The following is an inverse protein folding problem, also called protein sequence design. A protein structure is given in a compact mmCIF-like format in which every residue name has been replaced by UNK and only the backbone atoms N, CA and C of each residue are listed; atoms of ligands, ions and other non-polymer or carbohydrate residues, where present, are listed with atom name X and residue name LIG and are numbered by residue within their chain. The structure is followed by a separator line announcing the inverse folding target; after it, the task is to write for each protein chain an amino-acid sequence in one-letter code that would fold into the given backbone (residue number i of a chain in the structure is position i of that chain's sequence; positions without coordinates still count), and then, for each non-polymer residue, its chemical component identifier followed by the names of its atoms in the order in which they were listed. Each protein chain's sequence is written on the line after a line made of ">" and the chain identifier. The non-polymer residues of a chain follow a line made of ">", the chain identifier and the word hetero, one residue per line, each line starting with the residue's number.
data_IF_104891981345
#
_entry.id   IF_104891981345
#
_cell.length_a   1.000
_cell.length_b   1.000
_cell.length_c   1.000
_cell.angle_alpha   90.00
_cell.angle_beta   90.00
_cell.angle_gamma   90.00
#
_symmetry.space_group_name_H-M   'P 1'
#
loop_
_entity.id
_entity.type
_entity.pdbx_description
1 polymer ?
#
# COMPACT_ATOMS: atom_id res chain seq x y z
N UNK A 1 16.79 28.90 4.27
CA UNK A 1 15.54 28.51 3.24
C UNK A 1 14.38 27.67 4.32
N UNK A 2 13.87 28.15 4.51
CA UNK A 2 12.77 27.75 5.43
C UNK A 2 11.40 27.23 4.59
N UNK A 3 11.62 26.00 3.93
CA UNK A 3 10.74 25.36 3.56
C UNK A 3 9.96 24.04 4.42
N UNK A 4 9.05 24.02 3.67
CA UNK A 4 7.97 22.79 4.29
C UNK A 4 7.64 21.76 3.54
N UNK A 5 7.93 20.49 4.14
CA UNK A 5 7.63 19.15 4.28
C UNK A 5 6.08 18.77 4.16
N UNK A 6 5.30 18.27 2.89
CA UNK A 6 4.25 17.82 3.07
C UNK A 6 4.12 16.02 2.71
N UNK A 7 3.74 15.54 4.33
CA UNK A 7 3.22 13.68 3.98
C UNK A 7 1.73 13.84 4.00
N UNK A 8 1.65 12.96 3.03
CA UNK A 8 0.28 12.17 2.87
C UNK A 8 0.51 11.08 3.15
N UNK A 9 -0.32 10.63 4.40
CA UNK A 9 -0.66 9.20 5.17
C UNK A 9 -2.26 9.16 4.73
N UNK A 10 -2.05 7.64 4.30
CA UNK A 10 -3.55 7.28 3.56
C UNK A 10 -3.30 5.61 4.01
N UNK A 11 -4.84 6.16 5.11
CA UNK A 11 -4.70 4.86 6.06
C UNK A 11 -5.73 4.28 5.55
N UNK A 12 -6.41 3.18 6.07
CA UNK A 12 -7.40 2.12 5.77
C UNK A 12 -8.76 2.52 5.51
N UNK A 13 -9.15 3.86 7.02
CA UNK A 13 -10.14 4.49 6.97
C UNK A 13 -10.38 5.97 7.14
N UNK A 14 -9.21 6.42 6.92
CA UNK A 14 -8.52 8.01 6.80
C UNK A 14 -7.67 8.36 6.00
N UNK A 15 -7.28 9.56 5.50
CA UNK A 15 -6.31 10.36 4.91
C UNK A 15 -6.21 11.39 5.76
N UNK A 16 -4.71 11.60 5.81
CA UNK A 16 -4.11 13.08 6.66
C UNK A 16 -2.87 13.25 5.74
N UNK A 17 -3.04 14.91 6.14
CA UNK A 17 -2.03 15.44 5.41
C UNK A 17 -1.10 16.11 6.17
N UNK A 18 0.06 16.14 6.91
CA UNK A 18 0.66 16.96 7.79
C UNK A 18 1.61 17.66 7.10
N UNK A 19 2.42 18.74 7.59
CA UNK A 19 3.14 20.02 6.97
C UNK A 19 4.47 20.06 8.33
N UNK A 20 5.51 19.50 7.82
CA UNK A 20 6.59 19.68 8.70
C UNK A 20 7.99 20.85 7.92
N UNK A 21 8.10 21.40 9.20
CA UNK A 21 9.69 22.23 8.93
C UNK A 21 10.95 21.03 8.51
N UNK A 22 12.15 21.94 8.12
CA UNK A 22 13.38 20.94 7.78
C UNK A 22 13.94 20.63 9.58
N UNK A 23 13.63 21.02 10.34
CA UNK A 23 13.71 20.29 11.82
C UNK A 23 13.23 19.01 12.40
N UNK A 24 11.75 18.61 11.41
CA UNK A 24 10.82 18.01 12.11
C UNK A 24 9.93 18.29 13.02
N UNK A 25 9.75 19.30 13.28
CA UNK A 25 8.36 20.04 14.07
C UNK A 25 7.18 20.20 13.30
N UNK A 26 6.36 19.97 13.83
CA UNK A 26 4.90 19.81 13.10
C UNK A 26 4.58 21.23 12.69
N UNK A 27 3.85 21.39 11.86
CA UNK A 27 3.21 22.61 11.52
C UNK A 27 1.24 22.95 11.08
N UNK A 28 1.16 22.04 10.57
CA UNK A 28 -0.28 22.17 10.29
C UNK A 28 -0.46 20.52 10.33
N UNK A 29 -1.57 20.33 10.53
CA UNK A 29 -1.95 18.81 10.03
C UNK A 29 -4.08 18.85 10.19
N UNK A 30 -4.34 17.86 9.23
CA UNK A 30 -5.14 17.82 9.09
C UNK A 30 -5.89 16.31 8.15
N UNK A 31 -6.90 15.70 8.72
CA UNK A 31 -7.61 14.64 8.78
C UNK A 31 -8.80 14.21 8.40
N UNK A 32 -9.26 13.37 7.34
CA UNK A 32 -10.75 13.11 7.04
C UNK A 32 -10.60 11.57 7.29
N UNK A 33 -11.94 11.10 7.67
CA UNK A 33 -12.33 9.66 7.77
C UNK A 33 -13.19 9.54 6.21
N UNK A 34 -13.09 8.32 5.97
CA UNK A 34 -14.41 7.64 5.47
C UNK A 34 -14.88 6.23 5.36
N UNK A 35 -15.74 6.01 5.30
CA UNK A 35 -16.49 4.49 5.42
C UNK A 35 -15.97 3.56 4.48
N UNK A 36 -15.76 2.54 5.00
CA UNK A 36 -15.49 1.06 3.74
C UNK A 36 -17.01 0.91 3.65
N UNK A 37 -16.73 -0.31 2.58
CA UNK A 37 -17.86 -0.72 2.12
C UNK A 37 -17.77 -2.44 2.29
N UNK A 38 -18.85 -3.08 2.48
CA UNK A 38 -18.95 -4.57 2.98
C UNK A 38 -20.02 -4.92 1.72
N UNK A 39 -20.24 -5.28 0.68
CA UNK A 39 -21.16 -5.65 -0.36
C UNK A 39 -21.31 -7.43 0.07
N UNK A 40 -20.49 -8.32 0.24
CA UNK A 40 -20.84 -9.49 0.65
C UNK A 40 -19.99 -9.62 2.37
N UNK A 41 -20.45 -11.13 2.60
CA UNK A 41 -19.26 -11.49 3.79
C UNK A 41 -18.07 -11.84 3.50
N UNK A 42 -17.05 -11.34 4.08
CA UNK A 42 -15.26 -11.25 3.97
C UNK A 42 -14.77 -10.16 2.48
N UNK A 43 -15.99 -9.49 1.91
CA UNK A 43 -15.70 -8.53 1.05
C UNK A 43 -15.32 -7.33 1.86
N UNK A 44 -14.18 -6.45 1.24
CA UNK A 44 -14.22 -4.84 2.00
C UNK A 44 -13.74 -4.34 0.61
N UNK A 45 -14.38 -3.14 0.70
CA UNK A 45 -13.70 -2.10 -0.32
C UNK A 45 -14.48 -0.43 -0.35
N UNK A 46 -13.31 0.21 -0.61
CA UNK A 46 -13.72 1.77 -0.68
C UNK A 46 -14.00 2.36 -2.47
N UNK A 47 -14.71 3.37 -2.08
CA UNK A 47 -14.62 4.08 -3.45
C UNK A 47 -13.58 5.04 -3.42
N UNK A 48 -12.72 4.32 -5.20
CA UNK A 48 -11.39 5.46 -4.83
C UNK A 48 -11.79 7.16 -5.22
N UNK A 49 -12.91 7.04 -5.42
CA UNK A 49 -13.41 8.91 -5.76
C UNK A 49 -13.64 9.34 -3.86
N UNK A 50 -14.40 8.52 -3.21
CA UNK A 50 -14.65 9.11 -1.94
C UNK A 50 -13.01 8.83 -1.21
N UNK A 51 -12.06 8.11 -1.61
CA UNK A 51 -10.73 7.91 -0.68
C UNK A 51 -10.14 9.28 -1.39
N UNK A 52 -10.10 9.65 -3.01
CA UNK A 52 -9.12 10.84 -3.23
C UNK A 52 -9.98 12.06 -3.31
N UNK A 53 -11.40 12.04 -2.79
CA UNK A 53 -11.85 13.49 -2.01
C UNK A 53 -11.51 13.26 -0.60
N UNK A 54 -11.25 12.71 0.24
CA UNK A 54 -10.96 12.59 2.13
C UNK A 54 -9.34 13.37 1.80
N UNK A 55 -8.33 12.89 0.62
CA UNK A 55 -7.16 13.53 0.23
C UNK A 55 -7.16 14.74 0.41
N UNK A 56 -7.50 15.08 -1.02
CA UNK A 56 -8.43 16.58 -1.50
C UNK A 56 -8.27 17.73 -0.35
N UNK A 57 -9.67 16.47 1.00
CA UNK A 57 -10.06 17.59 1.21
C UNK A 57 -8.95 17.96 2.66
N UNK A 58 -8.50 17.21 3.53
CA UNK A 58 -6.87 17.30 3.92
C UNK A 58 -5.85 18.44 3.42
N UNK A 59 -5.83 18.02 2.22
CA UNK A 59 -4.75 19.13 1.81
C UNK A 59 -5.49 20.60 1.65
N UNK A 60 -6.87 20.45 1.24
CA UNK A 60 -6.82 21.98 1.36
C UNK A 60 -6.99 22.57 2.66
N UNK A 61 -6.91 21.78 3.86
CA UNK A 61 -7.01 22.41 4.84
C UNK A 61 -5.53 23.38 5.19
N UNK A 62 -4.48 22.51 4.23
CA UNK A 62 -2.99 23.16 4.57
C UNK A 62 -2.59 24.15 3.88
N UNK A 63 -2.03 25.23 4.13
CA UNK A 63 -1.57 26.18 3.55
C UNK A 63 -0.17 25.84 3.05
N UNK A 64 -0.37 25.76 1.03
CA UNK A 64 0.59 25.20 0.32
C UNK A 64 1.59 26.11 0.09
N UNK A 65 2.03 27.24 0.90
CA UNK A 65 3.14 27.73 0.42
C UNK A 65 4.60 27.34 0.60
N UNK A 66 5.46 27.27 0.97
CA UNK A 66 6.41 27.08 0.77
C UNK A 66 6.93 25.43 1.24
N UNK A 67 5.93 24.75 0.48
CA UNK A 67 5.92 23.48 0.36
C UNK A 67 6.74 23.28 -0.72
N UNK A 68 8.21 22.26 -0.77
CA UNK A 68 9.35 22.11 -1.41
C UNK A 68 9.07 20.70 -1.99
N UNK A 69 8.88 19.37 -0.90
CA UNK A 69 9.13 18.44 -0.87
C UNK A 69 7.20 17.32 -0.68
N UNK A 70 7.12 16.35 -0.84
CA UNK A 70 5.90 15.83 -0.76
C UNK A 70 6.61 14.26 -0.56
N UNK A 71 5.82 13.70 0.46
CA UNK A 71 6.34 12.22 0.94
C UNK A 71 4.87 11.91 0.98
N UNK A 72 4.28 10.33 0.51
CA UNK A 72 3.50 9.67 0.59
C UNK A 72 3.49 8.07 1.30
N UNK A 73 2.69 7.75 2.27
CA UNK A 73 2.66 6.49 2.57
C UNK A 73 1.11 6.19 2.87
N UNK A 74 0.99 4.94 2.72
CA UNK A 74 -0.67 4.66 2.40
C UNK A 74 -0.52 2.81 2.89
N UNK A 75 -1.93 2.56 3.54
CA UNK A 75 -2.09 1.28 2.96
C UNK A 75 -1.47 0.24 2.52
N UNK A 76 -1.32 -0.49 2.77
CA UNK A 76 -0.55 -1.42 1.72
C UNK A 76 -1.34 -2.53 0.66
N UNK A 77 -1.14 -3.10 -0.36
CA UNK A 77 -2.09 -4.28 -0.78
C UNK A 77 -3.48 -3.86 -1.48
N UNK A 78 -3.88 -2.82 -0.67
CA UNK A 78 -5.64 -2.20 -1.22
C UNK A 78 -4.92 -1.96 -2.85
N UNK A 79 -5.88 -2.48 -3.86
CA UNK A 79 -5.89 -2.83 -5.34
C UNK A 79 -6.64 -1.83 -5.91
N UNK A 80 -6.26 -1.18 -6.71
CA UNK A 80 -6.92 0.00 -7.96
C UNK A 80 -6.71 -0.43 -9.29
N UNK A 81 -7.64 -0.36 -9.82
CA UNK A 81 -7.88 -0.50 -11.80
C UNK A 81 -8.36 0.82 -11.85
N UNK A 82 -7.76 1.26 -13.05
CA UNK A 82 -8.48 2.62 -13.40
C UNK A 82 -8.35 2.78 -15.20
N UNK A 83 -9.12 3.33 -15.75
CA UNK A 83 -9.05 3.41 -16.63
C UNK A 83 -7.57 4.52 -17.35
N UNK A 84 -6.66 4.47 -18.38
CA UNK A 84 -5.29 5.34 -18.20
C UNK A 84 -5.86 6.26 -18.88
N UNK A 85 -7.16 6.78 -19.63
CA UNK A 85 -7.28 8.02 -20.40
C UNK A 85 -7.50 9.03 -19.71
N UNK A 86 -8.25 8.56 -18.38
CA UNK A 86 -9.76 8.94 -17.95
C UNK A 86 -9.33 9.26 -16.13
N UNK A 87 -8.40 8.26 -16.12
CA UNK A 87 -8.12 7.94 -14.52
C UNK A 87 -9.13 7.32 -13.64
N UNK A 88 -10.53 7.45 -14.16
CA UNK A 88 -11.21 6.62 -13.41
C UNK A 88 -11.38 5.30 -13.29
N UNK A 89 -11.68 4.75 -11.94
CA UNK A 89 -12.06 3.84 -11.66
C UNK A 89 -12.75 2.76 -12.26
N UNK A 90 -12.48 1.42 -12.46
CA UNK A 90 -13.65 0.90 -13.38
C UNK A 90 -14.39 -0.54 -12.17
N UNK A 91 -13.62 -0.05 -11.03
CA UNK A 91 -14.19 -0.90 -9.79
C UNK A 91 -13.97 -0.58 -8.56
N UNK A 92 -14.78 -0.52 -7.95
CA UNK A 92 -14.35 0.01 -6.49
C UNK A 92 -13.06 -0.34 -5.86
N UNK A 93 -11.48 0.02 -4.77
CA UNK A 93 -10.50 -0.55 -4.60
C UNK A 93 -10.53 -1.61 -3.61
N UNK A 94 -10.38 -2.79 -4.08
CA UNK A 94 -10.68 -4.18 -3.37
C UNK A 94 -9.25 -4.11 -1.88
N UNK A 95 -9.82 -3.61 -0.65
CA UNK A 95 -8.95 -3.49 0.53
C UNK A 95 -8.31 -4.53 0.62
N UNK A 96 -6.98 -4.33 1.69
CA UNK A 96 -5.84 -5.77 1.44
C UNK A 96 -7.05 -6.51 2.71
N UNK A 97 -8.02 -6.32 3.62
CA UNK A 97 -8.53 -7.50 3.81
C UNK A 97 -9.62 -8.13 3.89
N UNK A 98 -9.82 -8.09 2.22
CA UNK A 98 -10.76 -8.40 1.40
C UNK A 98 -10.32 -10.27 1.26
N UNK A 99 -11.06 -10.84 1.48
CA UNK A 99 -11.13 -12.10 1.18
C UNK A 99 -11.83 -12.60 -0.05
N UNK A 100 -12.29 -12.28 -0.64
CA UNK A 100 -13.27 -12.79 -2.26
C UNK A 100 -12.22 -13.61 -2.77
N UNK A 101 -10.98 -13.41 -3.15
CA UNK A 101 -9.97 -14.19 -3.88
C UNK A 101 -9.53 -15.52 -3.23
N UNK A 102 -10.01 -15.99 -1.51
CA UNK A 102 -9.85 -16.87 -0.90
C UNK A 102 -9.73 -18.33 -1.24
N UNK A 103 -11.00 -18.71 -2.23
CA UNK A 103 -11.34 -19.87 -3.34
C UNK A 103 -10.31 -19.70 -4.37
N UNK A 104 -9.73 -18.83 -5.16
CA UNK A 104 -9.10 -18.65 -6.31
C UNK A 104 -7.56 -19.17 -6.08
N UNK A 105 -7.25 -18.65 -4.47
CA UNK A 105 -5.96 -18.99 -4.17
C UNK A 105 -6.29 -21.06 -3.41
N UNK A 106 -7.22 -21.17 -2.97
CA UNK A 106 -7.02 -22.47 -2.65
C UNK A 106 -7.15 -23.32 -3.53
N UNK A 107 -7.72 -23.51 -5.09
CA UNK A 107 -8.15 -24.10 -6.13
C UNK A 107 -6.48 -23.78 -6.97
N UNK A 108 -5.93 -23.15 -6.40
CA UNK A 108 -4.11 -22.76 -7.86
C UNK A 108 -3.25 -23.39 -6.75
N UNK A 109 -3.24 -23.63 -5.24
CA UNK A 109 -2.40 -24.25 -4.77
C UNK A 109 -1.75 -25.30 -4.93
N UNK A 110 -0.08 -25.32 -4.66
CA UNK A 110 0.49 -26.77 -4.50
C UNK A 110 1.69 -26.29 -3.85
N UNK A 111 2.44 -27.10 -3.64
CA UNK A 111 3.71 -26.99 -2.66
C UNK A 111 4.88 -26.01 -3.86
N UNK A 112 4.71 -26.53 -5.23
CA UNK A 112 5.99 -25.87 -5.68
C UNK A 112 4.87 -24.79 -6.45
N UNK A 113 3.94 -24.07 -6.64
CA UNK A 113 3.53 -23.03 -7.20
C UNK A 113 3.64 -21.91 -5.53
N UNK A 114 3.53 -22.54 -3.73
CA UNK A 114 3.69 -21.69 -3.03
C UNK A 114 5.25 -21.56 -2.92
N UNK A 115 6.29 -22.55 -3.13
CA UNK A 115 7.19 -22.17 -3.21
C UNK A 115 7.87 -21.31 -4.31
N UNK A 116 7.52 -21.42 -5.55
CA UNK A 116 7.92 -20.40 -6.52
C UNK A 116 7.21 -18.74 -6.17
N UNK A 117 6.60 -18.56 -5.42
CA UNK A 117 6.02 -17.52 -4.89
C UNK A 117 6.70 -17.15 -4.13
N UNK A 118 7.38 -17.85 -2.92
CA UNK A 118 7.84 -17.29 -1.69
C UNK A 118 9.35 -16.87 -2.26
N UNK A 119 10.01 -17.80 -3.23
CA UNK A 119 11.62 -17.73 -3.82
C UNK A 119 11.86 -15.87 -3.88
N UNK A 120 10.47 -15.79 -4.86
CA UNK A 120 10.70 -14.99 -5.50
C UNK A 120 10.43 -13.19 -5.29
N UNK A 121 8.95 -13.40 -3.86
CA UNK A 121 8.26 -12.58 -3.41
C UNK A 121 8.86 -12.51 -2.13
N UNK A 122 8.99 -13.43 -1.38
CA UNK A 122 9.29 -13.60 0.09
C UNK A 122 7.33 -14.10 0.92
N UNK A 123 6.86 -13.70 -0.04
CA UNK A 123 5.04 -13.82 0.42
C UNK A 123 4.49 -15.04 0.26
N UNK A 124 3.20 -15.47 0.76
CA UNK A 124 2.61 -16.21 0.45
C UNK A 124 2.10 -16.49 -0.64
N UNK A 125 0.96 -17.67 -0.64
CA UNK A 125 -0.26 -17.60 -1.49
C UNK A 125 -1.61 -17.07 -0.62
N UNK A 126 -1.75 -16.06 -0.83
CA UNK A 126 -3.12 -15.68 0.14
C UNK A 126 -3.41 -14.36 -0.96
N UNK A 127 -5.05 -14.23 -0.21
CA UNK A 127 -6.16 -13.63 -0.91
C UNK A 127 -5.58 -11.89 -0.16
N UNK A 128 -4.72 -11.79 0.40
CA UNK A 128 -4.06 -11.06 0.85
C UNK A 128 -3.66 -9.69 -0.02
N UNK A 129 -2.34 -10.22 -0.69
CA UNK A 129 -1.23 -9.34 -1.59
C UNK A 129 -2.42 -9.47 -3.02
N UNK A 130 -2.12 -8.11 -3.67
CA UNK A 130 -2.81 -7.30 -4.91
C UNK A 130 -3.03 -8.34 -6.03
N UNK A 131 -2.27 -9.46 -6.61
CA UNK A 131 -2.29 -10.15 -7.34
C UNK A 131 -3.45 -11.00 -7.98
N UNK A 132 -4.07 -11.48 -6.72
CA UNK A 132 -5.18 -12.28 -7.09
C UNK A 132 -6.76 -11.09 -7.25
N UNK A 133 -6.67 -10.23 -6.29
CA UNK A 133 -7.53 -9.04 -6.73
C UNK A 133 -7.79 -8.22 -7.55
N UNK A 134 -6.39 -8.26 -8.83
CA UNK A 134 -6.03 -7.48 -10.02
C UNK A 134 -6.93 -8.36 -10.80
N UNK A 135 -6.24 -9.79 -11.05
CA UNK A 135 -7.40 -10.82 -11.72
C UNK A 135 -8.68 -10.68 -11.46
N UNK A 136 -9.46 -10.54 -10.02
CA UNK A 136 -10.51 -10.98 -9.84
C UNK A 136 -11.31 -9.82 -10.64
N UNK A 137 -10.71 -8.34 -10.64
CA UNK A 137 -11.45 -7.51 -11.37
C UNK A 137 -11.11 -7.52 -13.01
N UNK A 138 -10.56 -8.20 -13.67
CA UNK A 138 -10.13 -8.19 -14.79
C UNK A 138 -10.74 -9.65 -15.53
N UNK A 139 -12.01 -9.99 -14.35
CA UNK A 139 -12.28 -11.29 -14.27
C UNK A 139 -13.90 -11.24 -14.94
N UNK A 140 -14.17 -10.39 -13.69
CA UNK A 140 -15.74 -9.77 -13.00
C UNK A 140 -16.52 -8.86 -13.45
N UNK A 141 -15.39 -8.01 -13.99
CA UNK A 141 -15.57 -6.47 -14.09
C UNK A 141 -16.03 -6.38 -15.83
N UNK A 142 -17.38 -6.00 -16.55
CA UNK A 142 -17.75 -5.92 -17.78
C UNK A 142 -16.69 -5.32 -18.68
N UNK A 143 -15.56 -5.76 -20.02
CA UNK A 143 -15.04 -5.50 -20.63
C UNK A 143 -13.57 -5.22 -20.34
N UNK A 144 -12.95 -5.54 -18.25
CA UNK A 144 -11.92 -5.11 -18.12
C UNK A 144 -10.89 -5.78 -18.78
N UNK A 145 -11.28 -7.29 -19.37
CA UNK A 145 -10.07 -7.54 -19.73
C UNK A 145 -9.73 -7.69 -20.93
N UNK A 146 -10.72 -7.27 -22.23
CA UNK A 146 -10.56 -6.51 -23.76
C UNK A 146 -9.53 -5.34 -23.32
N UNK A 147 -9.93 -4.35 -21.98
CA UNK A 147 -9.21 -2.95 -22.12
C UNK A 147 -8.26 -3.06 -21.67
N UNK A 148 -7.65 -4.50 -20.78
CA UNK A 148 -6.55 -4.48 -20.35
C UNK A 148 -5.39 -4.88 -21.32
N UNK A 149 -6.13 -6.09 -22.06
CA UNK A 149 -5.06 -6.11 -23.35
C UNK A 149 -5.32 -5.19 -24.38
N UNK A 150 -6.08 -4.17 -24.61
CA UNK A 150 -5.65 -3.34 -25.50
C UNK A 150 -4.60 -2.29 -24.80
N UNK A 151 -4.24 -2.30 -23.38
CA UNK A 151 -3.37 -1.20 -22.43
C UNK A 151 -3.78 -0.17 -22.54
N UNK A 152 -5.58 -0.01 -22.35
CA UNK A 152 -6.65 0.70 -21.46
C UNK A 152 -6.12 1.24 -20.24
N UNK A 153 -6.23 0.24 -19.55
CA UNK A 153 -6.15 0.26 -18.08
C UNK A 153 -4.58 0.39 -17.30
N UNK A 154 -4.72 0.99 -16.11
CA UNK A 154 -3.91 1.19 -14.93
C UNK A 154 -4.04 0.24 -13.97
N UNK A 155 -3.09 -0.16 -13.25
CA UNK A 155 -3.69 -0.55 -11.90
C UNK A 155 -2.63 -0.06 -10.99
N UNK A 156 -2.76 0.02 -9.72
CA UNK A 156 -1.85 0.56 -8.34
C UNK A 156 -2.27 0.42 -7.71
N UNK A 157 -1.91 0.15 -6.38
CA UNK A 157 -2.21 0.15 -5.15
C UNK A 157 -1.92 1.59 -5.02
N UNK A 158 -2.58 2.27 -3.27
CA UNK A 158 -2.52 3.56 -3.26
C UNK A 158 -1.82 4.65 -3.64
N UNK A 159 -0.57 4.40 -3.18
CA UNK A 159 0.61 5.44 -3.53
C UNK A 159 0.52 5.44 -5.04
N UNK A 160 0.21 4.61 -5.89
CA UNK A 160 0.51 5.04 -7.50
C UNK A 160 -1.12 5.57 -7.90
N UNK A 161 -2.30 5.51 -7.24
CA UNK A 161 -3.43 5.89 -7.41
C UNK A 161 -3.27 7.52 -7.30
N UNK A 162 -2.71 7.83 -6.12
CA UNK A 162 -2.55 8.94 -5.52
C UNK A 162 -1.47 9.71 -6.17
N UNK A 163 -0.73 9.27 -7.10
CA UNK A 163 0.49 9.82 -7.55
C UNK A 163 0.12 10.41 -9.01
N UNK A 164 -0.53 9.13 -9.54
CA UNK A 164 -1.75 9.69 -10.80
C UNK A 164 -2.64 10.47 -10.77
N UNK A 165 -3.65 10.59 -10.03
CA UNK A 165 -4.17 11.84 -9.60
C UNK A 165 -3.99 13.02 -9.51
N UNK A 166 -3.07 13.32 -8.69
CA UNK A 166 -2.65 14.48 -8.02
C UNK A 166 -1.82 15.07 -9.19
N UNK A 167 -1.18 14.51 -10.16
CA UNK A 167 -0.31 14.83 -11.40
C UNK A 167 -0.99 14.83 -12.71
N UNK A 168 -2.34 14.67 -12.34
CA UNK A 168 -3.00 14.67 -14.01
C UNK A 168 -2.63 13.55 -14.85
N UNK A 169 -2.32 12.35 -14.34
CA UNK A 169 -1.81 11.15 -15.36
C UNK A 169 -0.40 11.18 -15.85
N UNK A 170 0.62 12.31 -15.50
CA UNK A 170 1.32 12.27 -15.37
C UNK A 170 2.65 11.46 -14.79
N UNK A 171 1.96 11.39 -13.60
CA UNK A 171 3.08 10.17 -12.75
C UNK A 171 2.48 8.77 -13.10
N UNK A 172 3.06 7.74 -13.14
CA UNK A 172 2.69 6.67 -13.43
C UNK A 172 3.40 5.48 -12.13
N UNK A 173 3.96 5.49 -11.18
CA UNK A 173 4.94 5.54 -11.37
C UNK A 173 4.58 4.66 -9.36
N UNK A 174 5.47 3.58 -8.75
CA UNK A 174 5.19 2.99 -7.42
C UNK A 174 6.51 2.53 -6.82
N UNK A 175 7.03 2.76 -5.45
CA UNK A 175 7.81 2.26 -4.65
C UNK A 175 8.59 0.84 -4.62
N UNK A 176 9.30 0.46 -4.76
CA UNK A 176 9.85 -1.26 -4.38
C UNK A 176 9.07 -1.27 -3.11
N UNK A 177 8.73 -0.67 -2.11
CA UNK A 177 7.80 -1.68 -0.80
C UNK A 177 6.28 -1.77 -1.08
N UNK A 178 5.67 -1.01 -1.45
CA UNK A 178 4.37 -1.28 -2.53
C UNK A 178 4.34 -2.35 -3.03
N UNK A 179 5.33 -1.98 -4.52
CA UNK A 179 5.31 -3.19 -5.62
C UNK A 179 5.89 -4.85 -4.66
N UNK A 180 6.52 -4.71 -3.72
CA UNK A 180 6.86 -6.00 -3.16
C UNK A 180 5.64 -6.81 -2.05
N UNK A 181 4.52 -5.72 -2.41
CA UNK A 181 3.18 -6.40 -1.36
C UNK A 181 2.55 -6.70 -2.41
N UNK A 182 2.82 -6.86 -3.93
CA UNK A 182 1.84 -7.12 -4.68
C UNK A 182 1.61 -8.61 -5.25
N UNK A 183 2.55 -9.54 -4.96
CA UNK A 183 2.68 -10.75 -5.22
C UNK A 183 3.45 -11.33 -7.08
N UNK A 184 3.68 -9.68 -7.32
CA UNK A 184 4.08 -9.70 -8.78
C UNK A 184 5.15 -9.38 -8.84
N UNK A 185 5.85 -8.71 -7.55
CA UNK A 185 7.47 -8.08 -7.54
C UNK A 185 8.63 -9.24 -7.07
N UNK A 186 9.91 -9.32 -7.82
CA UNK A 186 10.46 -10.24 -7.39
C UNK A 186 11.39 -9.70 -6.61
N UNK A 187 11.26 -9.64 -5.22
CA UNK A 187 12.55 -8.67 -4.50
C UNK A 187 13.58 -9.43 -4.60
N UNK A 188 13.97 -10.44 -5.00
CA UNK A 188 15.65 -10.65 -5.41
C UNK A 188 16.59 -9.68 -6.65
N UNK A 189 15.23 -9.32 -7.51
CA UNK A 189 15.85 -8.94 -9.10
C UNK A 189 15.63 -6.90 -8.87
N UNK A 190 14.58 -7.07 -7.94
CA UNK A 190 13.82 -5.48 -7.71
C UNK A 190 13.39 -5.36 -8.93
N UNK A 191 12.30 -6.28 -9.38
CA UNK A 191 11.09 -5.79 -10.99
C UNK A 191 10.10 -6.92 -10.58
N UNK A 192 9.03 -6.28 -11.93
CA UNK A 192 8.39 -7.02 -11.92
C UNK A 192 8.39 -8.68 -12.79
N UNK A 193 8.69 -9.53 -12.21
CA UNK A 193 8.60 -11.00 -12.71
C UNK A 193 7.22 -11.87 -13.52
N UNK A 194 8.05 -12.03 -14.79
CA UNK A 194 6.75 -12.37 -15.68
C UNK A 194 6.29 -13.55 -15.62
N UNK A 195 7.23 -14.44 -14.83
CA UNK A 195 6.07 -15.74 -14.78
C UNK A 195 5.16 -15.73 -13.80
N UNK A 196 5.64 -14.39 -12.60
CA UNK A 196 4.29 -14.23 -11.76
C UNK A 196 3.21 -14.09 -12.72
N UNK A 197 3.52 -13.21 -13.68
CA UNK A 197 2.30 -12.19 -14.49
C UNK A 197 1.72 -13.09 -15.10
N UNK A 198 2.38 -13.93 -15.99
CA UNK A 198 2.12 -15.06 -16.36
C UNK A 198 0.66 -15.95 -15.31
N UNK A 199 1.32 -16.50 -14.37
CA UNK A 199 0.58 -17.27 -13.62
C UNK A 199 -0.69 -16.59 -13.15
N UNK A 200 -0.62 -15.58 -12.62
CA UNK A 200 -2.04 -15.09 -12.57
C UNK A 200 -2.87 -13.62 -13.46
N UNK A 201 -2.25 -14.60 -15.00
CA UNK A 201 -2.93 -13.85 -15.98
C UNK A 201 -3.19 -11.94 -16.68
N UNK A 202 -1.77 -11.12 -15.65
CA UNK A 202 -1.93 -10.17 -15.87
C UNK A 202 -0.58 -9.36 -16.63
N UNK A 203 -1.00 -8.44 -17.65
CA UNK A 203 -0.33 -8.07 -18.46
C UNK A 203 0.24 -6.88 -17.78
N UNK A 204 1.60 -7.07 -18.30
CA UNK A 204 2.76 -5.91 -17.61
C UNK A 204 2.29 -4.66 -18.29
N UNK A 205 1.62 -4.01 -19.15
CA UNK A 205 1.10 -2.62 -19.27
C UNK A 205 0.28 -1.82 -18.36
N UNK A 206 -0.06 -3.04 -17.76
CA UNK A 206 -1.30 -2.18 -16.22
C UNK A 206 -0.05 -1.82 -15.31
N UNK A 207 1.11 -2.41 -15.45
CA UNK A 207 1.87 -2.06 -13.87
C UNK A 207 2.30 -0.78 -14.05
N UNK A 208 2.57 0.19 -13.14
CA UNK A 208 3.39 1.02 -12.98
C UNK A 208 5.14 0.95 -13.17
N UNK A 209 5.89 1.64 -13.65
CA UNK A 209 7.25 2.08 -13.20
C UNK A 209 7.06 1.87 -12.11
N UNK A 210 8.49 0.93 -11.51
CA UNK A 210 8.74 0.82 -9.92
C UNK A 210 10.58 1.43 -10.11
N UNK A 211 9.87 2.38 -8.56
CA UNK A 211 11.30 2.87 -8.23
C UNK A 211 11.79 2.98 -6.82
N UNK A 212 13.32 3.72 -6.61
CA UNK A 212 13.65 2.95 -4.97
C UNK A 212 12.36 4.33 -4.37
N UNK A 213 12.41 3.90 -3.06
CA UNK A 213 11.08 4.73 -1.84
C UNK A 213 11.99 6.36 -1.65
N UNK A 214 13.40 5.95 -2.17
CA UNK A 214 13.96 7.51 -1.68
C UNK A 214 14.51 8.20 -3.00
N UNK A 215 13.66 7.81 -4.25
CA UNK A 215 13.92 8.36 -5.49
C UNK A 215 13.06 9.61 -5.70
N UNK A 216 12.86 10.46 -6.71
CA UNK A 216 12.11 11.59 -7.51
C UNK A 216 11.13 10.73 -8.08
N UNK A 217 9.98 10.48 -7.97
CA UNK A 217 8.65 10.48 -8.55
C UNK A 217 8.19 11.34 -9.69
N UNK A 218 8.60 12.82 -9.49
CA UNK A 218 8.03 13.88 -10.32
C UNK A 218 7.75 15.13 -9.48
N UNK A 219 6.74 15.91 -9.90
CA UNK A 219 6.42 17.21 -9.51
C UNK A 219 4.89 17.18 -9.44
N UNK A 220 3.99 17.86 -8.51
CA UNK A 220 2.38 18.19 -8.45
C UNK A 220 2.78 19.55 -8.76
N UNK A 221 2.26 19.70 -9.95
CA UNK A 221 2.03 21.16 -9.98
C UNK A 221 0.98 22.51 -9.21
N UNK A 222 0.05 21.50 -8.44
CA UNK A 222 -1.13 22.25 -8.06
C UNK A 222 -0.66 22.27 -6.38
N UNK A 223 0.13 21.82 -5.87
CA UNK A 223 1.19 21.98 -4.47
C UNK A 223 2.37 22.51 -4.65
N UNK A 224 2.21 23.87 -5.05
CA UNK A 224 3.86 24.47 -5.70
C UNK A 224 4.77 23.84 -6.04
N UNK A 225 4.25 23.65 -7.02
CA UNK A 225 5.04 22.29 -8.03
C UNK A 225 5.95 21.63 -7.01
N UNK A 226 5.54 21.31 -5.97
CA UNK A 226 6.81 20.40 -4.95
C UNK A 226 6.90 18.96 -5.68
N UNK A 227 7.93 18.67 -5.18
CA UNK A 227 8.68 17.17 -5.98
C UNK A 227 8.17 16.23 -4.63
N UNK A 228 7.50 15.06 -5.77
CA UNK A 228 7.63 13.99 -4.31
C UNK A 228 8.90 12.84 -4.15
N UNK A 229 9.00 13.17 -2.96
CA UNK A 229 10.16 11.85 -2.76
C UNK A 229 10.39 11.73 -1.66
N UNK A 230 10.32 10.65 -1.50
CA UNK A 230 9.72 9.67 -0.02
C UNK A 230 8.62 8.99 -0.91
N UNK A 231 8.22 8.08 -1.00
CA UNK A 231 6.70 6.68 -0.92
C UNK A 231 7.26 6.09 -0.32
N UNK A 232 6.52 4.91 0.78
CA UNK A 232 6.76 3.89 1.99
C UNK A 232 5.50 3.46 1.64
N UNK A 233 5.32 1.64 1.60
CA UNK A 233 3.59 1.54 2.03
C UNK A 233 4.03 1.97 4.15
N UNK A 234 2.78 1.98 4.17
CA UNK A 234 2.78 2.47 6.20
C UNK A 234 3.60 1.51 7.09
N UNK A 235 3.24 0.40 6.49
CA UNK A 235 4.65 -0.18 7.84
C UNK A 235 5.89 -0.25 7.63
N UNK A 236 6.28 0.01 6.91
CA UNK A 236 7.70 0.01 5.86
C UNK A 236 8.12 1.70 6.68
N UNK A 237 7.31 2.59 6.16
CA UNK A 237 7.36 3.92 6.35
C UNK A 237 7.17 4.31 8.12
N UNK A 238 6.48 3.60 8.81
CA UNK A 238 6.63 2.55 10.65
C UNK A 238 8.32 2.29 10.78
N UNK A 239 8.50 1.44 10.49
CA UNK A 239 9.82 0.82 10.32
C UNK A 239 10.58 2.04 10.26
N UNK A 240 11.15 2.78 9.26
CA UNK A 240 12.31 3.70 8.95
C UNK A 240 12.02 4.83 10.12
N UNK A 241 10.77 5.17 9.99
CA UNK A 241 10.33 6.43 11.08
C UNK A 241 10.54 5.97 12.94
N UNK A 242 10.75 5.20 13.13
CA UNK A 242 10.63 4.22 14.34
C UNK A 242 12.59 4.04 14.40
N UNK A 243 13.31 4.25 13.41
CA UNK A 243 14.81 4.62 13.78
C UNK A 243 15.19 3.20 13.36
N UNK A 244 14.90 2.17 12.76
CA UNK A 244 15.01 0.28 12.83
C UNK A 244 15.96 0.36 11.45
N UNK A 245 17.35 0.99 11.35
CA UNK A 245 17.96 0.98 11.10
C UNK A 245 18.94 0.18 10.43
N UNK A 246 19.44 -0.66 12.08
CA UNK A 246 20.48 -1.77 11.49
C UNK A 246 19.66 -3.31 11.74
N UNK A 247 20.34 -4.18 11.16
CA UNK A 247 19.85 -5.63 11.67
C UNK A 247 19.48 -5.88 12.71
N UNK A 248 18.05 -6.46 13.18
CA UNK A 248 17.35 -6.76 14.30
C UNK A 248 16.83 -5.43 14.86
N UNK A 249 16.98 -4.55 14.74
CA UNK A 249 15.96 -3.49 15.08
C UNK A 249 14.29 -4.13 14.45
N UNK A 250 13.81 -3.79 15.23
CA UNK A 250 12.47 -4.39 15.02
C UNK A 250 11.02 -3.12 15.92
N UNK A 251 9.83 -3.08 14.92
CA UNK A 251 8.76 -2.50 15.56
C UNK A 251 7.77 -3.18 15.71
N UNK A 252 7.12 -3.01 16.50
CA UNK A 252 5.63 -3.33 16.19
C UNK A 252 4.18 -2.31 16.42
N UNK A 253 3.52 -2.75 15.32
CA UNK A 253 2.64 -1.35 15.20
C UNK A 253 1.02 -2.61 15.75
N UNK A 254 0.07 -1.35 17.00
CA UNK A 254 -1.10 -2.14 17.46
C UNK A 254 -2.01 -0.90 17.45
N UNK A 255 -2.69 -1.81 16.08
CA UNK A 255 -3.89 -1.04 15.50
C UNK A 255 -5.29 -1.73 15.65
N UNK A 256 -5.90 -1.68 13.98
CA UNK A 256 -6.94 -2.54 13.83
C UNK A 256 -6.49 -3.90 13.43
N UNK A 257 -5.21 -4.36 13.02
CA UNK A 257 -4.54 -5.23 13.29
C UNK A 257 -2.99 -5.11 14.45
N UNK A 258 -2.80 -6.16 14.55
CA UNK A 258 -0.99 -5.96 15.04
C UNK A 258 0.05 -6.67 13.90
N UNK A 259 1.02 -5.68 13.66
CA UNK A 259 1.99 -5.62 12.89
C UNK A 259 3.30 -5.40 13.54
N UNK A 260 4.31 -6.82 13.62
CA UNK A 260 5.60 -6.66 13.97
C UNK A 260 6.45 -6.72 12.48
N UNK A 261 7.31 -5.86 12.63
CA UNK A 261 8.55 -5.88 11.42
C UNK A 261 9.74 -5.89 12.14
N UNK A 262 10.93 -6.39 11.48
CA UNK A 262 11.97 -6.84 12.04
C UNK A 262 12.69 -6.49 10.38
N UNK A 263 14.10 -5.86 10.95
CA UNK A 263 15.24 -5.02 9.69
C UNK A 263 16.03 -6.52 9.48
N UNK A 264 16.16 -7.11 8.78
CA UNK A 264 17.30 -8.32 8.35
C UNK A 264 18.04 -7.81 7.49
N UNK A 265 18.65 -6.89 7.25
CA UNK A 265 20.14 -5.98 6.70
C UNK A 265 19.52 -6.22 4.83
N UNK A 266 20.64 -6.20 4.73
CA UNK A 266 20.36 -6.20 3.04
C UNK A 266 20.36 -7.22 1.68
N UNK A 267 19.90 -8.49 2.45
CA UNK A 267 19.74 -9.65 1.72
C UNK A 267 18.31 -9.86 2.11
N UNK A 268 17.52 -10.65 1.24
CA UNK A 268 16.33 -11.24 1.34
C UNK A 268 16.88 -13.22 2.01
N UNK A 269 15.92 -12.94 3.51
CA UNK A 269 16.20 -14.21 4.09
C UNK A 269 15.00 -14.91 3.92
N UNK A 270 14.62 -16.01 3.59
CA UNK A 270 13.06 -16.44 3.64
C UNK A 270 13.06 -17.11 5.24
N UNK A 271 11.85 -16.89 5.42
CA UNK A 271 11.36 -17.82 6.87
C UNK A 271 10.70 -19.10 6.63
N UNK A 272 11.14 -20.05 7.83
CA UNK A 272 10.86 -21.02 7.29
C UNK A 272 9.29 -21.44 8.34
N UNK A 273 9.19 -20.37 9.20
CA UNK A 273 7.95 -19.91 10.27
C UNK A 273 7.00 -19.75 9.33
N UNK A 274 6.63 -19.37 8.26
CA UNK A 274 5.46 -18.33 7.65
C UNK A 274 5.78 -16.83 7.93
N UNK A 275 6.93 -16.73 8.08
CA UNK A 275 6.92 -14.93 8.66
C UNK A 275 7.14 -14.50 6.79
N UNK A 276 6.72 -13.11 6.64
CA UNK A 276 6.41 -12.82 5.03
C UNK A 276 8.23 -12.12 5.56
N UNK A 277 8.87 -12.24 3.99
CA UNK A 277 9.92 -11.23 3.53
C UNK A 277 9.75 -10.36 2.83
N UNK A 278 9.76 -8.88 2.94
CA UNK A 278 9.39 -8.06 1.89
C UNK A 278 10.45 -7.12 1.98
N UNK A 279 10.40 -5.92 0.89
CA UNK A 279 11.41 -5.12 1.22
C UNK A 279 11.05 -4.44 2.16
N UNK A 280 11.68 -3.59 3.02
CA UNK A 280 11.57 -2.89 4.35
C UNK A 280 11.49 -1.67 3.64
N UNK A 281 12.87 -0.61 3.38
CA UNK A 281 13.16 0.58 2.64
C UNK A 281 14.36 0.45 1.58
N UNK A 282 14.21 1.35 0.74
CA UNK A 282 15.76 1.92 0.16
C UNK A 282 16.08 3.48 0.85
N UNK A 283 17.64 3.15 1.15
CA UNK A 283 17.74 4.88 1.64
C UNK A 283 19.45 4.49 1.03
N UNK A 284 19.96 6.19 0.18
CA UNK A 284 21.12 5.91 -0.05
C UNK A 284 21.59 5.41 -1.38
N UNK A 285 20.31 4.46 -1.92
CA UNK A 285 21.22 3.70 -3.20
C UNK A 285 21.31 1.97 -2.50
N UNK A 286 21.16 1.77 -1.30
CA UNK A 286 21.20 0.42 -0.99
C UNK A 286 19.75 0.50 -0.65
N UNK A 287 19.45 -1.45 -0.32
CA UNK A 287 17.66 -1.74 -0.57
C UNK A 287 18.36 -2.33 0.91
N UNK A 288 17.08 -2.17 1.94
CA UNK A 288 17.11 -3.12 3.09
C UNK A 288 15.71 -3.52 2.88
N UNK A 289 15.74 -4.90 3.48
CA UNK A 289 14.64 -5.83 3.52
C UNK A 289 13.89 -6.61 5.02
N UNK A 290 13.03 -6.79 5.37
CA UNK A 290 12.25 -6.73 6.51
C UNK A 290 11.59 -7.95 6.30
N UNK A 291 11.53 -9.03 7.61
CA UNK A 291 10.37 -9.84 8.21
C UNK A 291 9.77 -8.87 8.33
N UNK A 292 7.91 -10.21 8.39
CA UNK A 292 7.00 -9.07 8.67
C UNK A 292 6.00 -10.94 9.59
N UNK A 293 5.40 -10.36 11.28
CA UNK A 293 4.80 -11.24 11.38
C UNK A 293 3.39 -10.25 11.55
N UNK A 294 2.61 -10.65 10.52
CA UNK A 294 0.88 -10.31 10.47
C UNK A 294 0.17 -10.90 11.46
N UNK A 295 -1.08 -10.12 12.40
CA UNK A 295 -1.99 -10.15 13.42
C UNK A 295 -3.28 -9.64 13.18
N UNK A 296 -4.27 -9.77 11.80
CA UNK A 296 -5.32 -9.23 11.01
C UNK A 296 -6.40 -8.09 11.73
N UNK A 297 -6.62 -8.79 13.11
CA UNK A 297 -7.42 -8.89 14.33
C UNK A 297 -6.81 -8.37 15.70
N UNK A 298 -6.73 -7.30 16.14
CA UNK A 298 -5.99 -6.63 16.97
C UNK A 298 -7.20 -5.85 17.81
N UNK A 299 -6.95 -4.34 17.78
CA UNK A 299 -7.93 -3.44 18.47
C UNK A 299 -9.27 -4.00 18.29
N UNK A 300 -9.88 -4.27 17.03
CA UNK A 300 -11.15 -4.84 16.28
C UNK A 300 -11.52 -5.41 17.37
N UNK A 301 -10.69 -6.48 17.71
CA UNK A 301 -11.21 -7.66 19.15
C UNK A 301 -11.68 -6.89 20.25
N UNK A 302 -10.75 -5.97 20.82
CA UNK A 302 -11.09 -4.95 21.64
C UNK A 302 -12.24 -4.12 21.55
N UNK A 303 -12.64 -3.49 20.28
CA UNK A 303 -13.78 -2.93 19.57
C UNK A 303 -15.10 -4.30 20.00
N UNK A 304 -15.19 -5.36 19.50
CA UNK A 304 -16.34 -6.18 19.25
C UNK A 304 -16.10 -6.53 21.02
N UNK A 305 -15.37 -6.72 21.41
CA UNK A 305 -16.18 -6.99 23.23
C UNK A 305 -16.33 -5.91 24.00
N UNK A 306 -15.99 -4.85 23.33
CA UNK A 306 -16.89 -3.48 23.98
C UNK A 306 -18.47 -2.91 23.57
N UNK A 307 -17.88 -3.07 21.97
CA UNK A 307 -19.10 -3.02 21.16
C UNK A 307 -20.43 -3.62 21.13
N UNK A 308 -20.23 -4.71 20.40
CA UNK A 308 -20.82 -5.78 20.45
C UNK A 308 -21.35 -6.76 21.34
N UNK A 309 -20.14 -7.35 21.99
CA UNK A 309 -20.80 -8.03 23.47
C UNK A 309 -20.99 -7.65 24.89
N UNK A 310 -20.67 -6.16 24.86
CA UNK A 310 -21.25 -5.02 25.82
C UNK A 310 -19.85 -5.40 27.46
N UNK A 311 -18.80 -6.34 27.48
CA UNK A 311 -18.45 -6.69 28.14
C UNK A 311 -17.24 -5.99 29.16
N UNK A 312 -17.23 -4.38 28.43
CA UNK A 312 -16.80 -3.15 29.32
C UNK A 312 -17.73 -1.90 28.15
N UNK A 313 -17.34 -0.59 28.63
CA UNK A 313 -17.72 0.52 28.02
C UNK A 313 -16.54 1.34 27.51
N UNK A 314 -15.41 0.76 27.79
CA UNK A 314 -14.23 1.89 27.69
C UNK A 314 -12.85 1.28 27.54
N UNK A 315 -12.16 1.33 26.71
CA UNK A 315 -11.08 0.36 25.51
C UNK A 315 -10.29 0.34 27.19
N UNK A 316 -9.91 1.15 27.75
CA UNK A 316 -8.43 0.63 28.85
C UNK A 316 -9.19 0.21 30.10
N UNK A 317 -10.50 -0.44 29.81
CA UNK A 317 -10.94 -1.12 31.01
C UNK A 317 -11.21 -2.63 30.73
N UNK A 318 -10.39 -3.24 29.38
CA UNK A 318 -10.26 -4.44 28.80
C UNK A 318 -8.65 -4.74 29.80
N UNK A 319 -7.82 -4.47 30.01
CA UNK A 319 -6.58 -4.73 30.65
C UNK A 319 -6.92 -5.74 31.95
#
# INVERSE_FOLDING_TARGET
>A
MNYKILTIDQGTTSSRSITYDIYGGTNESSQYEYPLIYPEDGWVEIDPQVLMDSVIKSLNDIDKDDIELISITNQRETTIVWEKQSGNPIYNAIVWQDRRTSQYCESIRSDDLEKNIQDKTGLILDPYFSATKIKWILENVSGAKEKAANGELCFGTVDTYLMYKLSEGKIFKTDITNASRTMLFNINTLSWDAELLDIFGIDKSLLPEVVMSDSSFGRIEKINNAEIHGVLGDQQAALFGQGCFEEGDSKSTYGTGCFLMSNIGKKPALSQEKLLTTVGFSFGGDVYYAMEGSIYSAGTVVQYLRDNLGFFNKSPESE
#
